data_IF_681371209304
#
_entry.id   IF_681371209304
#
_cell.length_a   1.000
_cell.length_b   1.000
_cell.length_c   1.000
_cell.angle_alpha   90.00
_cell.angle_beta   90.00
_cell.angle_gamma   90.00
#
_symmetry.space_group_name_H-M   'P 1'
#
loop_
_entity.id
_entity.type
_entity.pdbx_description
1 polymer ?
#
# COMPACT_ATOMS: atom_id res chain seq x y z
N UNK A 1 21.85 15.34 -14.96
CA UNK A 1 21.58 15.72 -13.18
C UNK A 1 20.97 14.72 -12.61
N UNK A 2 21.74 14.66 -11.20
CA UNK A 2 21.11 13.85 -9.94
C UNK A 2 20.76 14.79 -8.84
N UNK A 3 19.03 14.32 -8.49
CA UNK A 3 18.68 14.87 -7.30
C UNK A 3 18.65 13.92 -6.36
N UNK A 4 19.26 14.05 -4.98
CA UNK A 4 19.00 13.26 -3.82
C UNK A 4 17.74 13.61 -2.56
N UNK A 5 17.12 14.81 -3.37
CA UNK A 5 15.89 14.99 -2.66
C UNK A 5 14.85 14.26 -2.32
N UNK A 6 14.31 13.89 -1.13
CA UNK A 6 12.89 13.55 -0.91
C UNK A 6 11.87 14.52 -1.01
N UNK A 7 10.45 14.57 -1.81
CA UNK A 7 9.85 15.42 -1.61
C UNK A 7 8.32 14.38 -0.83
N UNK A 8 7.94 15.20 0.51
CA UNK A 8 6.69 14.32 1.03
C UNK A 8 5.78 15.49 1.02
N UNK A 9 4.69 15.53 0.90
CA UNK A 9 3.11 16.27 0.39
C UNK A 9 2.45 16.22 1.81
N UNK A 10 1.84 17.12 2.82
CA UNK A 10 1.19 16.93 4.05
C UNK A 10 0.19 17.38 3.78
N UNK A 11 -1.32 17.29 3.58
CA UNK A 11 -2.43 17.76 3.88
C UNK A 11 -3.44 17.18 4.46
N UNK A 12 -4.41 17.97 5.03
CA UNK A 12 -5.44 18.03 5.61
C UNK A 12 -6.70 17.70 4.49
N UNK A 13 -8.24 17.22 4.72
CA UNK A 13 -8.91 17.37 4.06
C UNK A 13 -9.87 18.15 4.86
N UNK A 14 -10.49 19.12 4.01
CA UNK A 14 -11.28 19.70 4.12
C UNK A 14 -13.17 19.19 3.69
N UNK A 15 -13.17 17.80 3.52
CA UNK A 15 -14.08 17.02 2.89
C UNK A 15 -13.89 15.69 3.92
N UNK A 16 -14.85 14.84 4.09
CA UNK A 16 -15.30 14.02 4.77
C UNK A 16 -14.66 12.81 3.78
N UNK A 17 -13.41 12.45 4.22
CA UNK A 17 -12.89 11.30 3.44
C UNK A 17 -13.54 10.34 2.99
N UNK A 18 -14.32 9.46 3.87
CA UNK A 18 -15.31 8.50 3.44
C UNK A 18 -16.32 8.94 2.16
N UNK A 19 -17.03 9.97 2.07
CA UNK A 19 -17.48 10.26 1.03
C UNK A 19 -17.14 10.53 0.13
N UNK A 20 -15.78 11.50 0.52
CA UNK A 20 -14.91 11.55 -1.12
C UNK A 20 -13.89 10.38 -1.67
N UNK A 21 -14.11 9.29 -0.62
CA UNK A 21 -13.39 7.75 -1.81
C UNK A 21 -14.66 7.30 -2.25
N UNK A 22 -15.85 7.56 -1.85
CA UNK A 22 -17.33 7.10 -2.71
C UNK A 22 -16.94 7.50 -4.27
N UNK A 23 -17.25 8.95 -3.84
CA UNK A 23 -17.42 10.14 -4.89
C UNK A 23 -16.65 11.09 -6.00
N UNK A 24 -15.41 10.84 -5.35
CA UNK A 24 -13.98 11.58 -5.90
C UNK A 24 -12.86 10.67 -5.57
N UNK A 25 -11.59 12.09 -5.71
CA UNK A 25 -10.48 11.17 -4.96
C UNK A 25 -9.53 12.27 -4.06
N UNK A 26 -9.02 11.37 -3.62
CA UNK A 26 -8.02 12.25 -1.87
C UNK A 26 -6.95 13.02 -2.83
N UNK A 27 -6.76 13.29 -4.37
CA UNK A 27 -5.60 14.02 -4.39
C UNK A 27 -6.33 16.06 -4.54
N UNK A 28 -7.34 15.98 -4.14
CA UNK A 28 -8.00 17.15 -3.96
C UNK A 28 -6.74 18.33 -3.48
N UNK A 29 -6.91 18.49 -2.30
CA UNK A 29 -5.58 19.30 -2.01
C UNK A 29 -4.35 19.65 -2.60
N UNK A 30 -4.13 18.77 -3.76
CA UNK A 30 -3.28 19.12 -4.48
C UNK A 30 -3.61 20.50 -5.14
N UNK A 31 -2.78 21.37 -5.38
CA UNK A 31 -2.99 22.60 -6.43
C UNK A 31 -3.26 22.38 -7.79
N UNK A 32 -3.83 22.76 -8.29
CA UNK A 32 -4.55 22.64 -9.54
C UNK A 32 -3.86 22.07 -10.50
N UNK A 33 -2.69 22.52 -10.83
CA UNK A 33 -1.92 22.19 -11.96
C UNK A 33 -1.65 20.40 -11.38
N UNK A 34 -1.91 19.95 -10.54
CA UNK A 34 -1.39 18.60 -10.05
C UNK A 34 -2.29 17.44 -9.85
N UNK A 35 -3.48 18.32 -8.99
CA UNK A 35 -4.78 17.32 -9.13
C UNK A 35 -5.02 16.04 -9.91
N UNK A 36 -5.00 17.02 -11.20
CA UNK A 36 -5.57 15.77 -12.41
C UNK A 36 -4.49 15.68 -13.37
N UNK A 37 -3.21 15.80 -12.82
CA UNK A 37 -2.06 15.26 -14.14
C UNK A 37 -2.17 13.27 -13.31
N UNK A 38 -2.08 12.39 -14.38
CA UNK A 38 -1.97 11.75 -14.00
C UNK A 38 -0.68 10.97 -14.00
N UNK A 39 0.06 11.75 -14.63
CA UNK A 39 1.57 11.37 -14.77
C UNK A 39 1.88 12.07 -13.86
N UNK A 40 1.89 12.85 -12.72
CA UNK A 40 2.43 13.54 -11.78
C UNK A 40 2.63 12.46 -10.64
N UNK A 41 1.06 11.98 -10.82
CA UNK A 41 0.52 11.31 -9.80
C UNK A 41 1.27 9.63 -9.91
N UNK A 42 1.94 9.30 -11.12
CA UNK A 42 2.36 7.66 -11.27
C UNK A 42 3.96 8.55 -11.21
N UNK A 43 4.25 9.06 -10.24
CA UNK A 43 5.69 9.18 -9.97
C UNK A 43 5.53 9.09 -8.27
N UNK A 44 4.13 9.48 -7.75
CA UNK A 44 4.22 9.64 -6.19
C UNK A 44 4.29 8.09 -5.86
N UNK A 45 5.42 7.70 -5.02
CA UNK A 45 6.12 6.20 -4.57
C UNK A 45 4.98 5.90 -3.62
N UNK A 46 4.38 6.30 -2.35
CA UNK A 46 3.57 6.23 -1.65
C UNK A 46 2.50 7.32 -1.21
N UNK A 47 1.30 6.75 -0.58
CA UNK A 47 0.38 7.42 -0.26
C UNK A 47 0.10 7.12 1.56
N UNK A 48 0.14 7.96 1.92
CA UNK A 48 0.02 7.19 3.79
C UNK A 48 -1.70 7.72 4.15
N UNK A 49 -2.52 7.00 4.44
CA UNK A 49 -3.17 8.06 4.55
C UNK A 49 -3.45 8.14 6.20
N UNK A 50 -3.59 9.88 6.75
CA UNK A 50 -2.96 10.26 7.96
C UNK A 50 -4.60 9.62 9.00
N UNK A 51 -5.34 8.90 8.66
CA UNK A 51 -6.52 8.75 9.50
C UNK A 51 -6.51 7.27 9.76
N UNK A 52 -5.69 6.11 9.15
CA UNK A 52 -5.11 4.85 9.80
C UNK A 52 -3.87 5.19 10.56
N UNK A 53 -3.39 6.10 10.77
CA UNK A 53 -2.65 6.58 11.87
C UNK A 53 -3.20 7.20 13.59
N UNK A 54 -2.77 6.10 14.29
CA UNK A 54 -3.42 6.62 15.58
C UNK A 54 -3.71 8.47 16.38
N UNK A 55 -4.33 8.91 16.62
CA UNK A 55 -4.54 10.10 17.24
C UNK A 55 -3.36 9.89 18.48
N UNK A 56 -2.56 11.14 18.61
CA UNK A 56 -1.89 11.37 19.70
C UNK A 56 -2.98 11.33 20.75
N UNK A 57 -2.52 10.17 22.32
CA UNK A 57 -3.06 10.24 23.32
C UNK A 57 -1.69 10.46 24.18
N UNK A 58 -2.30 10.66 25.54
CA UNK A 58 -1.60 10.50 27.12
C UNK A 58 -0.58 9.08 26.66
N UNK A 59 -0.89 7.76 26.20
CA UNK A 59 -0.72 6.47 26.57
C UNK A 59 0.26 6.57 25.24
N UNK A 60 0.33 7.30 24.27
CA UNK A 60 1.84 6.80 22.99
C UNK A 60 2.97 7.62 23.61
N UNK A 61 2.92 8.39 24.95
CA UNK A 61 4.17 9.09 25.33
C UNK A 61 4.86 7.90 26.45
N UNK A 62 6.24 7.94 26.09
CA UNK A 62 7.16 7.09 26.81
C UNK A 62 7.82 7.77 27.75
N UNK A 63 7.89 6.84 28.79
CA UNK A 63 8.79 7.20 29.90
C UNK A 63 9.90 7.13 30.00
N UNK A 64 10.74 6.49 28.81
CA UNK A 64 11.79 5.63 28.61
C UNK A 64 12.33 6.60 28.00
N UNK A 65 14.53 6.71 27.94
CA UNK A 65 15.25 7.62 27.40
C UNK A 65 14.73 6.87 25.89
N UNK A 66 14.89 8.04 24.73
CA UNK A 66 14.46 8.05 23.27
C UNK A 66 15.78 8.58 22.71
N UNK A 67 16.05 7.74 21.61
CA UNK A 67 17.12 8.31 20.68
C UNK A 67 17.05 9.78 20.15
N UNK A 68 18.05 10.65 20.16
CA UNK A 68 18.41 12.30 19.88
C UNK A 68 17.71 12.21 18.65
N UNK A 69 17.01 13.24 18.29
CA UNK A 69 16.56 13.42 17.32
C UNK A 69 17.70 13.94 15.89
N UNK A 70 18.51 14.69 16.30
CA UNK A 70 19.73 14.92 15.61
C UNK A 70 20.40 13.59 15.19
N UNK A 71 21.12 13.12 16.43
CA UNK A 71 21.45 11.61 15.86
C UNK A 71 20.90 10.64 14.76
N UNK A 72 19.45 10.71 15.10
CA UNK A 72 18.40 9.65 14.17
C UNK A 72 18.22 10.31 12.44
N UNK A 73 18.34 11.50 12.26
CA UNK A 73 18.55 11.97 11.51
C UNK A 73 20.09 12.45 10.84
N UNK A 74 20.83 11.94 11.10
CA UNK A 74 22.18 11.78 10.91
C UNK A 74 22.21 10.46 9.74
N UNK A 75 21.97 9.41 11.07
CA UNK A 75 21.71 7.75 10.67
C UNK A 75 21.00 7.69 9.33
N UNK A 76 19.95 8.52 9.20
CA UNK A 76 18.78 8.64 7.89
C UNK A 76 19.75 8.94 6.95
N UNK A 77 20.00 10.15 7.58
CA UNK A 77 21.05 10.52 6.05
C UNK A 77 22.26 9.70 5.59
N UNK A 78 22.78 9.36 6.15
CA UNK A 78 24.10 8.01 5.94
C UNK A 78 23.62 6.66 5.19
N UNK A 79 22.07 6.45 5.52
CA UNK A 79 21.23 5.18 4.59
C UNK A 79 20.87 5.86 4.18
N UNK A 80 20.86 7.29 3.26
CA UNK A 80 19.98 7.62 2.42
C UNK A 80 21.10 6.94 1.27
N UNK A 81 22.28 6.67 1.32
CA UNK A 81 22.94 6.56 -0.20
C UNK A 81 23.06 4.76 0.44
N UNK A 82 22.50 3.93 1.01
CA UNK A 82 22.55 2.83 0.73
C UNK A 82 21.44 1.88 -0.08
N UNK A 83 21.38 0.73 -0.20
CA UNK A 83 19.75 0.53 -0.94
C UNK A 83 20.19 -1.19 -0.46
N UNK A 84 18.99 -1.33 -0.14
CA UNK A 84 18.64 -3.23 0.37
C UNK A 84 17.17 -3.45 -0.93
N UNK A 85 17.46 -3.17 -2.14
CA UNK A 85 16.64 -3.87 -3.29
C UNK A 85 17.27 -4.71 -3.73
N UNK A 86 18.39 -5.11 -3.07
CA UNK A 86 19.18 -6.98 -3.78
C UNK A 86 18.63 -7.73 -2.91
N UNK A 87 18.14 -7.36 -1.75
CA UNK A 87 17.32 -8.10 -0.56
C UNK A 87 15.97 -8.97 -1.40
N UNK A 88 15.56 -8.15 -2.16
CA UNK A 88 14.47 -9.02 -3.44
C UNK A 88 14.60 -9.79 -4.07
N UNK A 89 15.73 -9.73 -4.58
CA UNK A 89 16.24 -10.44 -5.77
C UNK A 89 15.90 -12.09 -5.59
N UNK A 90 16.12 -13.04 -6.63
CA UNK A 90 15.27 -14.17 -6.23
C UNK A 90 14.43 -14.74 -5.14
N UNK A 91 13.63 -14.16 -4.56
CA UNK A 91 13.21 -14.00 -3.29
C UNK A 91 11.21 -13.44 -3.44
N UNK A 92 11.55 -12.32 -4.28
CA UNK A 92 10.18 -11.74 -4.63
C UNK A 92 10.24 -11.52 -6.03
N UNK A 93 8.92 -11.75 -6.52
CA UNK A 93 8.47 -11.58 -8.13
C UNK A 93 7.03 -10.57 -7.69
N UNK A 94 7.19 -10.06 -8.84
CA UNK A 94 5.91 -9.14 -8.94
C UNK A 94 5.19 -9.57 -10.05
N UNK A 95 4.00 -9.15 -9.93
CA UNK A 95 2.75 -9.82 -10.53
C UNK A 95 2.87 -9.01 -11.71
N UNK A 96 2.04 -9.47 -12.74
CA UNK A 96 2.33 -8.90 -14.17
C UNK A 96 1.78 -7.71 -14.79
N UNK A 97 0.80 -6.91 -13.55
CA UNK A 97 -0.08 -6.09 -13.38
C UNK A 97 0.83 -4.56 -13.33
N UNK A 98 2.32 -4.84 -12.79
CA UNK A 98 2.94 -4.17 -11.53
C UNK A 98 3.43 -3.30 -12.98
N UNK A 99 3.55 -1.92 -13.23
CA UNK A 99 4.13 -0.91 -14.49
C UNK A 99 5.65 -0.90 -13.92
N UNK A 100 6.68 -0.91 -15.10
CA UNK A 100 7.84 -0.11 -14.43
C UNK A 100 7.68 0.74 -13.40
N UNK A 101 7.16 1.80 -13.19
CA UNK A 101 7.01 3.22 -12.24
C UNK A 101 6.40 2.66 -11.19
N UNK A 102 5.84 1.41 -11.27
CA UNK A 102 4.77 0.95 -10.05
C UNK A 102 6.19 0.07 -9.14
N UNK A 103 6.63 -0.87 -10.03
CA UNK A 103 8.08 -1.42 -9.51
C UNK A 103 9.20 -0.44 -8.44
N UNK A 104 9.92 0.37 -9.75
CA UNK A 104 10.24 1.28 -9.12
C UNK A 104 10.20 1.94 -7.47
N UNK A 105 8.76 2.69 -7.59
CA UNK A 105 8.40 2.69 -6.30
C UNK A 105 8.02 1.94 -5.10
N UNK A 106 7.89 0.77 -5.68
CA UNK A 106 7.70 -0.35 -4.11
C UNK A 106 9.09 -0.18 -3.92
N UNK A 107 10.03 -1.08 -5.07
CA UNK A 107 11.43 -0.90 -4.61
C UNK A 107 11.55 -0.12 -3.74
N UNK A 108 11.60 0.93 -3.74
CA UNK A 108 12.41 2.13 -3.01
C UNK A 108 11.80 2.31 -1.78
N UNK A 109 10.19 1.97 -1.60
CA UNK A 109 9.59 1.79 0.04
C UNK A 109 10.61 0.67 0.57
N UNK A 110 9.88 -0.67 -0.16
CA UNK A 110 10.71 -1.95 0.77
C UNK A 110 12.44 -1.75 0.85
N UNK A 111 13.26 -0.74 0.23
CA UNK A 111 14.36 -0.75 0.42
C UNK A 111 14.19 0.07 1.51
N UNK A 112 13.83 1.43 1.89
CA UNK A 112 13.36 2.34 2.64
C UNK A 112 13.31 1.64 3.70
N UNK A 113 12.19 0.58 4.18
CA UNK A 113 11.52 0.12 4.96
C UNK A 113 13.10 -0.94 5.51
N UNK A 114 13.44 -1.73 5.00
CA UNK A 114 14.28 -2.33 5.61
C UNK A 114 15.87 -1.84 6.21
N UNK A 115 16.37 -0.71 5.42
CA UNK A 115 17.25 0.29 6.04
C UNK A 115 16.74 0.61 7.47
N UNK A 116 15.51 0.75 8.07
CA UNK A 116 15.14 1.18 8.80
C UNK A 116 15.32 -0.04 10.10
N UNK A 117 14.89 -1.02 9.01
CA UNK A 117 14.99 -2.02 9.96
C UNK A 117 16.45 -3.02 10.60
N UNK A 118 16.83 -2.83 9.64
CA UNK A 118 18.44 -3.27 9.18
C UNK A 118 19.10 -2.79 9.02
N UNK A 119 19.74 -1.53 9.58
CA UNK A 119 20.90 -0.83 9.42
C UNK A 119 21.92 -1.31 8.71
N UNK A 120 22.41 -2.25 9.79
CA UNK A 120 23.75 -2.93 9.12
C UNK A 120 23.97 -3.35 7.79
N UNK A 121 23.75 -2.73 6.50
CA UNK A 121 23.76 -3.26 5.48
C UNK A 121 24.48 -4.98 5.24
N UNK A 122 25.06 -5.36 6.12
CA UNK A 122 25.09 -7.07 5.65
C UNK A 122 24.20 -7.66 6.86
N UNK A 123 23.49 -7.49 7.38
CA UNK A 123 22.45 -8.00 8.28
C UNK A 123 21.96 -9.28 7.54
N UNK A 124 21.53 -10.17 7.50
CA UNK A 124 20.32 -10.85 6.63
C UNK A 124 19.03 -10.65 6.87
N UNK A 125 18.02 -10.65 6.01
CA UNK A 125 16.64 -10.07 6.21
C UNK A 125 15.90 -11.33 6.33
N UNK A 126 15.28 -11.52 7.29
CA UNK A 126 14.24 -12.73 7.29
C UNK A 126 13.31 -12.57 6.08
N UNK A 127 12.20 -13.82 5.85
CA UNK A 127 11.30 -14.11 4.99
C UNK A 127 10.16 -13.39 5.63
N UNK A 128 10.15 -13.19 7.19
CA UNK A 128 8.99 -12.53 7.65
C UNK A 128 8.58 -11.37 7.19
N UNK A 129 9.72 -10.30 7.91
CA UNK A 129 10.00 -9.02 7.39
C UNK A 129 10.07 -8.48 6.19
N UNK A 130 10.48 -9.59 5.07
CA UNK A 130 10.88 -9.14 4.05
C UNK A 130 9.27 -9.07 3.09
N UNK A 131 8.72 -9.82 3.56
CA UNK A 131 7.22 -9.95 3.31
C UNK A 131 6.54 -9.10 3.52
N UNK A 132 6.71 -8.74 4.79
CA UNK A 132 6.14 -7.46 5.69
C UNK A 132 6.02 -6.34 4.76
N UNK A 133 7.21 -6.07 4.34
CA UNK A 133 7.92 -4.44 3.69
C UNK A 133 7.17 -4.67 2.47
N UNK A 134 7.14 -5.98 1.67
CA UNK A 134 6.56 -5.70 0.68
C UNK A 134 5.34 -5.44 0.10
N UNK A 135 4.61 -6.13 1.35
CA UNK A 135 2.72 -6.11 1.62
C UNK A 135 2.68 -4.61 1.77
N UNK A 136 3.49 -3.97 2.28
CA UNK A 136 3.26 -2.16 2.87
C UNK A 136 3.38 -1.48 2.06
N UNK A 137 4.26 -1.68 1.56
CA UNK A 137 5.05 -1.07 -0.03
C UNK A 137 3.90 -1.11 -1.35
N UNK A 138 3.80 -2.64 -1.75
CA UNK A 138 2.22 -2.63 -2.35
C UNK A 138 1.35 -1.96 -2.01
N UNK A 139 0.87 -1.95 -0.89
CA UNK A 139 -0.48 -1.40 -0.45
C UNK A 139 -0.29 0.16 -0.22
N UNK A 140 0.87 0.95 0.19
CA UNK A 140 0.80 2.18 -0.03
C UNK A 140 1.21 2.91 -1.63
N UNK A 141 1.37 1.89 -2.24
CA UNK A 141 1.58 2.49 -4.10
C UNK A 141 0.17 2.00 -4.26
N UNK A 142 -0.12 1.15 -4.10
CA UNK A 142 -1.90 0.48 -4.60
C UNK A 142 -2.87 1.99 -4.08
N UNK A 143 -2.79 2.36 -3.14
CA UNK A 143 -3.55 3.35 -2.87
C UNK A 143 -3.11 5.17 -4.24
N UNK A 144 -2.11 5.19 -4.05
CA UNK A 144 -1.84 5.92 -5.38
C UNK A 144 -2.71 5.31 -6.48
N UNK A 145 -2.83 4.10 -6.73
CA UNK A 145 -3.19 3.78 -8.39
C UNK A 145 -4.68 3.65 -8.02
N UNK A 146 -5.40 3.80 -6.87
CA UNK A 146 -6.67 3.41 -7.34
C UNK A 146 -7.06 5.18 -6.83
N UNK A 147 -6.45 6.19 -6.50
CA UNK A 147 -6.67 7.73 -6.95
C UNK A 147 -6.85 8.18 -8.31
N UNK A 148 -5.60 7.07 -8.88
CA UNK A 148 -5.29 7.48 -10.57
C UNK A 148 -6.53 7.04 -11.29
N UNK A 149 -7.37 5.76 -11.03
CA UNK A 149 -8.65 5.21 -11.78
C UNK A 149 -9.60 6.04 -11.69
N UNK A 150 -9.54 6.94 -10.29
CA UNK A 150 -10.79 8.04 -10.37
C UNK A 150 -10.63 8.52 -10.98
N UNK A 151 -9.71 9.17 -11.35
CA UNK A 151 -9.15 10.44 -12.45
C UNK A 151 -9.52 10.57 -13.81
N UNK A 152 -9.40 9.04 -14.49
CA UNK A 152 -10.13 8.63 -15.69
C UNK A 152 -9.16 8.45 -16.57
N UNK A 153 -8.05 7.81 -16.40
CA UNK A 153 -7.58 7.28 -17.43
C UNK A 153 -8.25 5.55 -17.25
N UNK A 154 -8.39 5.05 -18.24
CA UNK A 154 -9.03 3.62 -18.79
C UNK A 154 -8.21 3.08 -18.69
N UNK A 155 -6.67 2.84 -19.18
CA UNK A 155 -5.55 2.44 -18.97
C UNK A 155 -5.40 1.75 -16.97
N UNK A 156 -5.58 2.86 -16.40
CA UNK A 156 -5.21 2.32 -14.79
C UNK A 156 -6.42 1.12 -14.51
N UNK A 157 -7.28 1.08 -15.00
CA UNK A 157 -8.79 0.79 -14.35
C UNK A 157 -8.82 -1.14 -13.94
N UNK A 158 -8.28 -1.71 -15.05
CA UNK A 158 -7.49 -2.88 -14.47
C UNK A 158 -6.25 -3.25 -14.04
N UNK A 159 -5.73 -2.68 -13.22
CA UNK A 159 -4.16 -2.63 -12.90
C UNK A 159 -4.63 -2.79 -11.05
N UNK A 160 -4.06 -4.26 -11.12
CA UNK A 160 -4.18 -4.90 -9.77
C UNK A 160 -2.81 -5.69 -9.33
N UNK A 161 -2.47 -5.16 -7.78
CA UNK A 161 -1.33 -5.35 -7.50
C UNK A 161 -1.05 -6.66 -6.70
N UNK A 162 0.05 -7.55 -7.23
CA UNK A 162 0.44 -9.17 -6.78
C UNK A 162 1.86 -9.21 -6.58
N UNK A 163 1.95 -9.96 -5.57
CA UNK A 163 3.61 -10.74 -5.54
C UNK A 163 3.24 -11.95 -5.28
N UNK A 164 4.64 -12.81 -5.74
CA UNK A 164 5.10 -14.16 -5.14
C UNK A 164 6.50 -14.09 -4.35
N UNK A 165 6.11 -14.98 -2.95
CA UNK A 165 7.68 -15.24 -2.57
C UNK A 165 7.91 -16.48 -2.88
N UNK A 166 9.44 -16.45 -3.31
CA UNK A 166 10.09 -17.57 -3.81
C UNK A 166 10.11 -17.80 -5.42
N UNK A 167 10.20 -18.57 -6.28
CA UNK A 167 9.83 -18.86 -7.43
C UNK A 167 9.14 -19.93 -7.73
N UNK A 168 8.43 -20.73 -6.70
CA UNK A 168 7.11 -21.54 -6.42
C UNK A 168 6.20 -21.13 -5.88
N UNK A 169 6.25 -19.97 -5.17
CA UNK A 169 5.50 -19.64 -3.85
C UNK A 169 4.01 -19.57 -4.68
N UNK A 170 3.07 -19.24 -3.93
CA UNK A 170 1.67 -18.93 -4.71
C UNK A 170 1.54 -17.29 -4.43
N UNK A 171 0.84 -17.04 -5.66
CA UNK A 171 0.55 -15.59 -5.96
C UNK A 171 0.01 -14.76 -4.84
N UNK A 172 0.36 -13.58 -4.68
CA UNK A 172 -0.61 -12.98 -3.26
C UNK A 172 -1.22 -11.60 -3.56
N UNK A 173 -2.44 -10.85 -3.18
CA UNK A 173 -3.11 -10.06 -4.32
C UNK A 173 -2.90 -9.06 -2.87
N UNK A 174 -2.53 -7.82 -3.28
CA UNK A 174 -2.73 -6.72 -2.11
C UNK A 174 -4.31 -6.05 -2.21
N UNK A 175 -4.60 -6.08 -1.48
CA UNK A 175 -5.90 -4.95 -1.49
C UNK A 175 -5.93 -3.73 -0.83
N UNK A 176 -6.79 -2.92 -0.98
CA UNK A 176 -6.86 -1.52 -0.33
C UNK A 176 -7.96 -1.27 -0.20
N UNK A 177 -8.59 -0.78 1.27
CA UNK A 177 -10.01 0.04 1.32
C UNK A 177 -10.53 0.68 0.04
N UNK A 178 -10.35 1.49 -0.25
CA UNK A 178 -10.43 2.28 -1.05
C UNK A 178 -10.78 1.34 -2.58
N UNK A 179 -10.60 0.47 -2.46
CA UNK A 179 -11.32 -0.62 -3.16
C UNK A 179 -12.46 -1.23 -3.25
N UNK A 180 -12.83 -1.57 -1.97
CA UNK A 180 -14.12 -1.80 -1.37
C UNK A 180 -15.17 -0.95 -1.03
N UNK A 181 -14.53 0.50 -1.67
CA UNK A 181 -15.72 1.64 -1.11
C UNK A 181 -16.25 1.35 -2.24
N UNK A 182 -15.63 1.08 -3.52
CA UNK A 182 -16.71 0.85 -5.26
C UNK A 182 -17.94 -0.13 -5.46
N UNK A 183 -18.04 -0.72 -4.05
CA UNK A 183 -19.51 -1.04 -4.68
C UNK A 183 -19.64 -2.81 -5.11
N UNK A 184 -18.19 -3.46 -5.71
CA UNK A 184 -17.76 -4.25 -6.12
C UNK A 184 -17.08 -5.19 -5.24
N UNK A 185 -17.12 -6.42 -5.06
CA UNK A 185 -15.76 -7.09 -5.00
C UNK A 185 -15.01 -6.91 -5.83
N UNK A 186 -14.17 -6.70 -5.83
CA UNK A 186 -12.74 -6.00 -6.40
C UNK A 186 -12.26 -6.47 -7.41
N UNK A 187 -11.79 -5.65 -8.28
CA UNK A 187 -11.57 -5.91 -9.83
C UNK A 187 -10.69 -7.48 -9.93
N UNK A 188 -10.65 -8.13 -8.86
CA UNK A 188 -9.67 -9.51 -9.12
C UNK A 188 -10.43 -10.19 -9.37
N UNK A 189 -10.38 -11.41 -10.36
CA UNK A 189 -11.05 -12.21 -10.72
C UNK A 189 -11.36 -13.26 -9.46
N UNK A 190 -12.97 -13.62 -9.28
CA UNK A 190 -12.99 -14.33 -7.81
C UNK A 190 -12.88 -15.65 -8.37
N UNK A 191 -11.83 -16.39 -7.14
CA UNK A 191 -11.05 -18.11 -7.73
C UNK A 191 -12.28 -18.73 -7.02
N UNK A 192 -12.73 -19.83 -7.46
CA UNK A 192 -13.71 -20.66 -6.73
C UNK A 192 -12.74 -22.04 -5.39
N UNK A 193 -13.77 -21.13 -4.05
CA UNK A 193 -13.24 -21.71 -3.18
C UNK A 193 -12.26 -20.55 -2.29
N UNK A 194 -12.25 -19.38 -2.82
CA UNK A 194 -12.01 -17.60 -1.98
C UNK A 194 -12.85 -18.02 -0.78
N UNK A 195 -12.27 -17.73 0.24
CA UNK A 195 -13.05 -17.17 1.70
C UNK A 195 -12.81 -15.97 2.00
N UNK A 196 -13.64 -15.27 1.85
CA UNK A 196 -14.27 -13.60 2.32
C UNK A 196 -14.65 -13.35 3.32
N UNK A 197 -13.72 -12.45 4.35
CA UNK A 197 -14.06 -12.45 5.50
C UNK A 197 -14.40 -10.38 5.22
N UNK A 198 -15.57 -10.59 5.43
CA UNK A 198 -16.06 -9.03 5.68
C UNK A 198 -15.87 -8.61 7.21
N UNK A 199 -15.29 -7.37 7.54
CA UNK A 199 -15.67 -7.22 8.95
C UNK A 199 -15.88 -5.85 8.93
N UNK A 200 -17.82 -5.83 9.80
CA UNK A 200 -18.47 -4.86 9.31
C UNK A 200 -17.60 -3.67 10.28
N UNK A 201 -16.90 -2.37 9.66
CA UNK A 201 -16.54 -1.33 10.63
C UNK A 201 -17.31 -0.82 11.46
N UNK A 202 -17.65 -1.03 12.56
CA UNK A 202 -18.36 -1.21 14.04
C UNK A 202 -17.18 -1.35 15.38
N UNK A 203 -17.00 -0.27 16.25
CA UNK A 203 -16.89 -0.56 17.47
C UNK A 203 -17.50 -1.70 18.63
N UNK A 204 -17.98 -2.62 18.36
CA UNK A 204 -18.38 -3.39 18.81
C UNK A 204 -18.07 -4.83 19.70
N UNK A 205 -17.35 -5.28 20.35
CA UNK A 205 -16.64 -6.96 21.13
C UNK A 205 -17.57 -7.84 20.27
N UNK A 206 -18.06 -8.03 19.44
CA UNK A 206 -18.38 -9.26 18.07
C UNK A 206 -18.41 -8.92 17.13
N UNK A 207 -17.89 -8.70 16.23
CA UNK A 207 -18.44 -8.30 15.05
C UNK A 207 -18.79 -9.48 14.26
N UNK A 208 -20.12 -9.56 13.68
CA UNK A 208 -20.58 -10.42 12.70
C UNK A 208 -19.52 -10.96 11.75
N UNK A 209 -19.34 -12.10 12.16
CA UNK A 209 -18.19 -12.80 10.37
C UNK A 209 -19.23 -12.91 9.28
N UNK A 210 -19.38 -12.30 8.61
CA UNK A 210 -19.81 -12.59 7.20
C UNK A 210 -19.14 -13.92 6.59
N UNK A 211 -19.01 -14.68 6.10
CA UNK A 211 -18.36 -15.61 5.31
C UNK A 211 -18.81 -15.66 4.10
N UNK A 212 -18.18 -14.65 3.18
CA UNK A 212 -18.68 -15.26 1.75
C UNK A 212 -17.85 -16.39 1.08
N UNK A 213 -18.37 -17.39 0.73
CA UNK A 213 -18.46 -18.97 0.03
C UNK A 213 -18.04 -18.48 -1.60
N UNK A 214 -17.28 -18.52 -2.22
CA UNK A 214 -17.38 -18.26 -3.68
C UNK A 214 -17.68 -19.59 -4.38
N UNK A 215 -18.55 -20.23 -4.54
CA UNK A 215 -18.92 -21.87 -5.04
C UNK A 215 -19.15 -21.18 -6.94
N UNK A 216 -19.08 -22.61 -7.22
CA UNK A 216 -19.51 -22.28 -8.96
C UNK A 216 -20.86 -22.87 -8.59
N UNK A 217 -21.81 -22.21 -9.45
CA UNK A 217 -23.04 -22.15 -9.49
C UNK A 217 -23.60 -23.25 -10.72
N UNK A 218 -24.45 -23.79 -11.18
CA UNK A 218 -25.06 -24.48 -12.42
C UNK A 218 -25.27 -23.41 -13.26
N UNK A 219 -23.97 -23.41 -14.08
CA UNK A 219 -24.39 -21.85 -15.19
C UNK A 219 -23.16 -20.87 -15.18
N UNK A 220 -22.46 -21.03 -14.05
CA UNK A 220 -20.89 -20.11 -14.26
C UNK A 220 -21.48 -18.91 -13.40
N UNK A 221 -22.13 -19.45 -12.21
CA UNK A 221 -22.53 -17.81 -11.57
C UNK A 221 -21.88 -17.87 -10.01
N UNK A 222 -21.73 -16.75 -9.66
CA UNK A 222 -21.06 -16.75 -7.77
C UNK A 222 -22.63 -16.57 -7.27
N UNK A 223 -22.04 -17.76 -5.92
CA UNK A 223 -23.58 -18.11 -5.13
C UNK A 223 -22.55 -17.24 -3.67
N UNK A 224 -23.23 -16.50 -3.24
CA UNK A 224 -23.02 -15.33 -1.94
C UNK A 224 -24.44 -16.25 -0.36
N UNK A 225 -23.88 -17.23 0.00
CA UNK A 225 -24.14 -17.49 1.15
C UNK A 225 -24.13 -16.41 2.17
#
# INVERSE_FOLDING_TARGET
>A
IRADGSIVLVGNFDVDVEHQQRVGHLFGPLPPEMRNDTAFMDRIHCFLPGWDVPKLNPGLFTEHFGLVSDFLSECFTQLRSQSRVSSLQGRVYWGGALSGRDTNGVNKTVSGLLKLMYPGMQAPVSEEDLEWAVRLALEVRRRVKEQQKRIGAAEFRNTHFSYTMGAEGVEKFVSTPELQSQGGIGDEPLECGQIWTLSPGGQDEHPGLFRLEVTEGPGGGVRVL
#
